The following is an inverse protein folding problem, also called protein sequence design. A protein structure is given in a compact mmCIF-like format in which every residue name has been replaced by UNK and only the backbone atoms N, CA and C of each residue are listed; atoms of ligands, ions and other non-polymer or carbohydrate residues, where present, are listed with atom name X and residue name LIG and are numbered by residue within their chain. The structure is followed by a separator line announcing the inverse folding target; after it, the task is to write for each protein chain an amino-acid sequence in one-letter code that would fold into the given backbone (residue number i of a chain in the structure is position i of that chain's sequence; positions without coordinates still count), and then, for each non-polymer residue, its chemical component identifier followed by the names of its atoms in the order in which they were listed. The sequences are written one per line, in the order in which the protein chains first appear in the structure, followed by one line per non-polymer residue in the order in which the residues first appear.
data_IF_917899184843
#
_entry.id   IF_917899184843
#
_cell.length_a   1.000
_cell.length_b   1.000
_cell.length_c   1.000
_cell.angle_alpha   90.00
_cell.angle_beta   90.00
_cell.angle_gamma   90.00
#
_symmetry.space_group_name_H-M   'P 1'
#
loop_
_entity.id
_entity.type
_entity.pdbx_description
1 polymer ?
#
# COMPACT_ATOMS: atom_id res chain seq x y z
N UNK A 1 -6.34 -11.78 -6.84
CA UNK A 1 -6.90 -10.32 -5.72
C UNK A 1 -6.21 -9.30 -6.69
N UNK A 2 -6.64 -8.52 -6.99
CA UNK A 2 -6.31 -7.16 -7.64
C UNK A 2 -6.37 -6.22 -6.49
N UNK A 3 -4.83 -5.68 -6.65
CA UNK A 3 -4.22 -4.15 -5.78
C UNK A 3 -5.24 -3.12 -6.03
N UNK A 4 -6.39 -3.04 -6.65
CA UNK A 4 -7.46 -1.65 -6.32
C UNK A 4 -7.97 -2.18 -5.51
N UNK A 5 -8.61 -3.12 -4.84
CA UNK A 5 -9.46 -3.74 -3.71
C UNK A 5 -8.28 -3.45 -2.10
N UNK A 6 -7.23 -3.94 -2.42
CA UNK A 6 -6.24 -3.59 -1.33
C UNK A 6 -5.99 -1.75 -1.47
N UNK A 7 -5.97 -1.04 -2.15
CA UNK A 7 -5.81 0.44 -2.39
C UNK A 7 -7.16 1.34 -1.90
N UNK A 8 -8.30 0.66 -2.24
CA UNK A 8 -9.82 1.38 -1.87
C UNK A 8 -9.79 1.03 -0.60
N UNK A 9 -9.48 -0.41 0.37
CA UNK A 9 -9.24 -0.44 1.77
C UNK A 9 -8.02 0.63 2.55
N UNK A 10 -7.29 1.14 2.08
CA UNK A 10 -6.29 1.95 2.70
C UNK A 10 -7.11 3.24 3.12
N UNK A 11 -7.94 3.76 1.40
CA UNK A 11 -8.83 4.89 1.51
C UNK A 11 -9.90 4.93 2.88
N UNK A 12 -10.55 3.87 2.73
CA UNK A 12 -11.75 4.02 3.85
C UNK A 12 -10.84 3.77 5.08
N UNK A 13 -9.67 3.06 5.39
CA UNK A 13 -8.98 3.03 6.71
C UNK A 13 -8.76 4.83 7.23
N UNK A 14 -8.05 5.61 5.72
CA UNK A 14 -8.11 6.79 6.14
C UNK A 14 -8.69 7.60 6.47
N UNK A 15 -10.07 7.47 6.31
CA UNK A 15 -11.21 8.25 6.55
C UNK A 15 -11.76 8.18 7.98
N UNK A 16 -11.77 7.05 8.63
CA UNK A 16 -11.57 6.97 9.97
C UNK A 16 -10.80 7.10 11.26
N UNK A 17 -11.43 6.83 12.29
CA UNK A 17 -10.12 6.17 14.17
C UNK A 17 -10.71 6.29 14.64
N UNK A 18 -12.17 5.35 14.74
CA UNK A 18 -12.85 4.47 15.26
C UNK A 18 -11.95 3.29 15.01
N UNK A 19 -11.48 2.84 16.67
CA UNK A 19 -11.11 1.19 16.49
C UNK A 19 -11.54 0.25 15.95
N UNK A 20 -13.21 0.09 16.12
CA UNK A 20 -14.31 -1.29 15.98
C UNK A 20 -14.20 -0.90 14.26
N UNK A 21 -14.48 0.30 13.75
CA UNK A 21 -14.27 0.42 12.29
C UNK A 21 -13.28 0.17 11.36
N UNK A 22 -12.16 0.53 11.95
CA UNK A 22 -10.99 -0.19 11.40
C UNK A 22 -10.69 -1.65 11.75
N UNK A 23 -10.82 -2.37 12.64
CA UNK A 23 -10.77 -3.41 12.77
C UNK A 23 -12.25 -4.23 11.64
N UNK A 24 -13.47 -3.74 11.66
CA UNK A 24 -14.17 -4.05 10.62
C UNK A 24 -13.75 -4.11 9.27
N UNK A 25 -12.92 -3.03 8.90
CA UNK A 25 -12.62 -2.76 7.16
C UNK A 25 -11.39 -3.92 7.37
N UNK A 26 -10.47 -4.69 8.40
CA UNK A 26 -9.59 -5.39 7.96
C UNK A 26 -10.08 -6.31 8.18
N UNK A 27 -11.21 -6.89 8.85
CA UNK A 27 -11.96 -8.33 8.69
C UNK A 27 -12.52 -8.39 7.25
N UNK A 28 -13.01 -7.40 6.56
CA UNK A 28 -13.94 -7.63 5.26
C UNK A 28 -12.06 -7.54 4.52
N UNK A 29 -11.32 -7.19 4.44
CA UNK A 29 -10.35 -7.14 3.64
C UNK A 29 -9.66 -8.78 3.71
N UNK A 30 -9.46 -9.16 5.04
CA UNK A 30 -9.18 -10.17 4.99
C UNK A 30 -10.20 -11.45 4.21
N UNK A 31 -11.07 -11.50 4.60
CA UNK A 31 -12.15 -12.23 3.75
C UNK A 31 -12.31 -12.55 2.46
N UNK A 32 -12.03 -11.27 2.05
CA UNK A 32 -11.65 -11.13 0.69
C UNK A 32 -10.60 -11.32 -0.28
N UNK A 33 -9.36 -11.73 0.56
CA UNK A 33 -8.26 -11.90 -0.07
C UNK A 33 -7.78 -13.76 0.35
N UNK A 34 -7.26 -14.12 -0.83
CA UNK A 34 -7.03 -15.03 -1.09
C UNK A 34 -5.95 -16.09 -0.40
N UNK A 35 -6.01 -17.00 -0.30
CA UNK A 35 -5.40 -17.67 1.01
C UNK A 35 -3.43 -17.65 0.22
N UNK A 36 -3.40 -17.90 -0.74
CA UNK A 36 -2.08 -17.69 -1.24
C UNK A 36 -1.57 -16.45 -1.53
N UNK A 37 -1.75 -15.38 -1.20
CA UNK A 37 -1.42 -13.78 -1.05
C UNK A 37 -2.11 -13.49 0.29
N UNK A 38 -2.58 -13.72 0.98
CA UNK A 38 -2.64 -13.64 2.80
C UNK A 38 -1.01 -12.80 3.41
N UNK A 39 -0.31 -13.87 3.39
CA UNK A 39 1.12 -13.26 4.01
C UNK A 39 1.67 -11.90 3.27
N UNK A 40 1.46 -11.97 1.88
CA UNK A 40 1.79 -10.16 1.62
C UNK A 40 1.13 -9.24 1.90
N UNK A 41 -0.48 -9.54 2.08
CA UNK A 41 -1.33 -8.23 2.59
C UNK A 41 -1.34 -8.24 3.70
N UNK A 42 -1.17 -9.17 4.77
CA UNK A 42 -0.81 -8.42 6.11
C UNK A 42 0.75 -8.04 6.49
N UNK A 43 2.09 -7.88 5.32
CA UNK A 43 2.93 -6.94 5.38
C UNK A 43 2.59 -5.31 4.64
N UNK A 44 1.83 -5.42 3.82
CA UNK A 44 1.66 -4.50 2.78
C UNK A 44 0.19 -3.62 3.69
N UNK A 45 -0.13 -3.77 4.32
CA UNK A 45 -1.15 -3.19 5.35
C UNK A 45 -0.33 -2.30 6.70
N UNK A 46 0.85 -2.85 6.40
CA UNK A 46 1.72 -2.29 7.99
C UNK A 46 3.05 -1.42 7.26
N UNK A 47 2.74 -1.25 5.73
CA UNK A 47 3.52 -0.81 4.84
C UNK A 47 5.27 -1.07 4.58
N UNK A 48 5.17 -2.36 4.92
CA UNK A 48 6.40 -3.74 4.80
C UNK A 48 5.99 -4.68 3.43
N UNK A 49 7.01 -5.26 2.96
CA UNK A 49 7.40 -6.08 2.22
C UNK A 49 7.52 -7.67 2.85
N UNK A 50 8.29 -7.64 3.57
CA UNK A 50 8.67 -8.53 4.65
C UNK A 50 8.46 -8.56 5.92
N UNK A 51 8.64 -9.51 6.95
CA UNK A 51 8.86 -9.56 8.15
C UNK A 51 10.23 -9.13 8.45
N UNK A 52 10.19 -8.24 9.34
CA UNK A 52 11.75 -7.25 10.32
C UNK A 52 12.72 -8.19 10.21
N UNK A 53 12.71 -9.56 10.67
CA UNK A 53 14.13 -10.25 11.24
C UNK A 53 14.26 -10.76 9.88
N UNK A 54 13.96 -11.10 8.57
CA UNK A 54 14.50 -10.81 7.52
C UNK A 54 15.42 -10.07 6.28
N UNK A 55 15.08 -8.60 7.11
CA UNK A 55 16.28 -7.41 6.73
C UNK A 55 16.14 -7.25 5.21
N UNK A 56 14.66 -7.38 4.42
CA UNK A 56 14.33 -6.90 3.41
C UNK A 56 13.47 -5.91 3.07
N UNK A 57 14.34 -4.89 2.91
CA UNK A 57 13.69 -3.43 2.38
C UNK A 57 13.32 -3.35 0.87
N UNK A 58 12.28 -2.22 0.21
CA UNK A 58 12.35 -2.16 -0.88
C UNK A 58 13.12 -1.49 -1.70
N UNK A 59 14.36 -0.84 -0.63
CA UNK A 59 15.29 0.18 -1.52
C UNK A 59 15.01 1.08 -2.89
N UNK A 60 14.11 1.49 -2.45
CA UNK A 60 13.52 2.67 -3.56
C UNK A 60 13.78 3.67 -2.96
N UNK A 61 14.59 5.03 -3.14
CA UNK A 61 14.72 6.26 -3.32
C UNK A 61 13.62 7.30 -3.54
N UNK A 62 13.39 7.94 -3.05
CA UNK A 62 12.30 9.04 -3.47
C UNK A 62 12.55 9.55 -4.86
N UNK A 63 13.58 9.70 -5.06
CA UNK A 63 14.03 10.52 -6.55
C UNK A 63 13.69 9.48 -7.26
N UNK A 64 14.08 8.28 -7.48
CA UNK A 64 13.84 7.07 -7.95
C UNK A 64 11.83 6.82 -7.97
N UNK A 65 11.37 6.88 -6.96
CA UNK A 65 9.85 6.75 -7.39
C UNK A 65 9.27 8.12 -8.09
N UNK A 66 9.98 9.20 -7.72
CA UNK A 66 9.60 10.56 -8.71
C UNK A 66 9.38 9.91 -10.92
N UNK A 67 11.20 9.97 -10.86
CA UNK A 67 11.59 9.43 -12.26
C UNK A 67 10.50 8.45 -12.56
N UNK A 68 9.87 7.60 -11.74
CA UNK A 68 9.01 6.37 -12.17
C UNK A 68 7.56 6.69 -12.41
N UNK A 69 6.97 7.78 -11.66
CA UNK A 69 6.05 8.27 -12.06
C UNK A 69 6.08 8.88 -12.78
N UNK A 70 6.87 10.11 -13.18
CA UNK A 70 6.94 10.73 -14.42
C UNK A 70 7.07 10.10 -15.64
N UNK A 71 8.10 8.82 -15.94
CA UNK A 71 7.53 8.09 -16.90
C UNK A 71 6.63 7.04 -16.96
N UNK A 72 5.72 7.15 -16.60
CA UNK A 72 4.44 6.00 -16.30
C UNK A 72 3.14 7.40 -16.19
N UNK A 73 3.46 8.36 -15.87
CA UNK A 73 1.95 9.32 -16.11
C UNK A 73 1.86 10.54 -17.58
N UNK A 74 3.87 10.42 -17.89
CA UNK A 74 4.11 11.58 -19.00
C UNK A 74 3.57 13.13 -18.27
N UNK A 75 3.80 12.98 -16.81
CA UNK A 75 4.16 14.30 -15.91
C UNK A 75 5.48 14.78 -15.93
N UNK A 76 5.83 16.06 -16.08
CA UNK A 76 6.94 16.50 -16.19
C UNK A 76 7.31 16.29 -14.25
N UNK A 77 8.71 15.90 -14.31
CA UNK A 77 8.95 15.59 -13.13
C UNK A 77 8.89 16.64 -11.91
N UNK A 78 9.63 17.83 -12.48
CA UNK A 78 8.88 19.88 -11.84
C UNK A 78 7.79 19.21 -10.78
N UNK A 79 6.55 19.06 -11.95
CA UNK A 79 5.05 18.87 -10.94
C UNK A 79 4.96 18.04 -10.23
N UNK A 80 5.83 17.28 -10.39
CA UNK A 80 5.41 15.59 -9.20
C UNK A 80 6.25 16.25 -8.15
N UNK A 81 7.29 17.13 -8.28
CA UNK A 81 8.25 17.27 -6.94
C UNK A 81 7.72 18.84 -6.07
N UNK A 82 6.48 19.44 -6.51
CA UNK A 82 5.74 20.27 -6.46
C UNK A 82 4.33 19.99 -5.54
N UNK A 83 4.07 18.45 -5.68
CA UNK A 83 3.12 18.31 -4.89
C UNK A 83 3.46 17.36 -3.44
#
# INVERSE_FOLDING_TARGET
MEYSILAESFEKMELTRKRLELTQLLVELFEKTPQEVISKIVYLIQGKLRPDFEGIELGVAEKLAIRAISKSSGIAIKKIEDE
#
